data_IF_149520889572
#
_entry.id   IF_149520889572
#
_cell.length_a   1.000
_cell.length_b   1.000
_cell.length_c   1.000
_cell.angle_alpha   90.00
_cell.angle_beta   90.00
_cell.angle_gamma   90.00
#
_symmetry.space_group_name_H-M   'P 1'
#
loop_
_entity.id
_entity.type
_entity.pdbx_description
1 polymer ?
#
# COMPACT_ATOMS: atom_id res chain seq x y z
N UNK A 1 7.72 6.03 25.90
CA UNK A 1 8.12 7.07 24.88
C UNK A 1 8.07 6.04 23.55
N UNK A 2 7.54 6.53 22.72
CA UNK A 2 6.91 5.74 21.34
C UNK A 2 7.92 6.46 20.12
N UNK A 3 9.31 6.19 20.00
CA UNK A 3 9.35 6.44 18.35
C UNK A 3 8.59 6.28 17.55
N UNK A 4 8.27 7.44 17.10
CA UNK A 4 6.97 7.49 16.09
C UNK A 4 8.50 7.70 14.85
N UNK A 5 8.76 6.74 14.03
CA UNK A 5 9.34 6.47 12.56
C UNK A 5 9.06 7.56 11.82
N UNK A 6 9.18 8.63 11.43
CA UNK A 6 8.63 10.03 11.37
C UNK A 6 9.42 9.44 9.49
N UNK A 7 9.08 9.52 8.66
CA UNK A 7 9.34 9.23 7.29
C UNK A 7 10.00 10.93 7.30
N UNK A 8 11.45 10.27 6.29
CA UNK A 8 12.52 11.65 5.92
C UNK A 8 11.66 12.27 4.75
N UNK A 9 11.04 11.42 4.32
CA UNK A 9 10.37 12.10 2.94
C UNK A 9 9.25 13.11 3.93
N UNK A 10 8.83 13.21 4.57
CA UNK A 10 8.04 14.02 5.24
C UNK A 10 8.54 15.34 5.74
N UNK A 11 9.84 15.69 6.45
CA UNK A 11 10.61 16.50 6.73
C UNK A 11 10.97 17.79 5.91
N UNK A 12 11.47 17.25 4.35
CA UNK A 12 12.16 17.52 3.34
C UNK A 12 10.90 18.72 2.96
N UNK A 13 9.65 18.17 2.92
CA UNK A 13 8.97 18.96 2.04
C UNK A 13 8.27 20.74 2.98
N UNK A 14 8.22 20.14 4.79
CA UNK A 14 8.32 21.14 5.75
C UNK A 14 9.51 22.30 5.61
N UNK A 15 10.86 21.90 5.50
CA UNK A 15 11.84 22.80 4.98
C UNK A 15 11.58 23.68 3.95
N UNK A 16 11.32 22.75 2.99
CA UNK A 16 11.45 23.52 1.29
C UNK A 16 10.19 24.34 1.59
N UNK A 17 9.11 24.69 2.50
CA UNK A 17 8.07 25.36 2.92
C UNK A 17 8.96 26.53 3.69
N UNK A 18 9.94 26.64 4.54
CA UNK A 18 11.13 27.27 5.10
C UNK A 18 11.95 27.83 4.64
N UNK A 19 11.96 27.71 3.84
CA UNK A 19 12.91 28.47 2.82
C UNK A 19 13.95 27.98 2.55
N UNK A 20 14.19 26.67 2.63
CA UNK A 20 15.82 26.04 2.89
C UNK A 20 16.13 25.73 1.47
N UNK A 21 17.40 25.75 1.58
CA UNK A 21 17.84 25.80 -0.41
C UNK A 21 18.34 24.02 -0.24
N UNK A 22 18.27 23.71 -1.74
CA UNK A 22 18.65 21.82 -1.82
C UNK A 22 20.00 21.41 -0.79
N UNK A 23 20.99 22.34 -1.40
CA UNK A 23 21.87 21.77 0.23
C UNK A 23 22.08 21.92 0.89
N UNK A 24 21.15 22.91 2.04
CA UNK A 24 20.85 22.65 3.47
C UNK A 24 20.10 21.22 3.74
N UNK A 25 18.86 21.27 3.01
CA UNK A 25 18.07 20.09 3.08
C UNK A 25 18.54 18.88 2.67
N UNK A 26 19.83 18.62 2.03
CA UNK A 26 20.76 17.25 1.87
C UNK A 26 21.29 17.18 2.70
N UNK A 27 22.43 18.18 3.52
CA UNK A 27 23.00 18.02 5.05
C UNK A 27 22.04 17.80 5.87
N UNK A 28 20.78 18.03 6.43
CA UNK A 28 20.04 17.67 7.25
C UNK A 28 19.46 16.40 7.72
N UNK A 29 19.50 16.17 5.91
CA UNK A 29 18.44 14.83 5.45
C UNK A 29 19.63 13.44 5.51
N UNK A 30 20.54 14.08 5.27
CA UNK A 30 21.63 13.07 4.43
C UNK A 30 20.74 11.93 3.12
N UNK A 31 20.22 13.18 2.44
CA UNK A 31 19.92 12.91 1.37
C UNK A 31 20.53 13.05 -0.14
N UNK A 32 20.54 12.53 -1.04
CA UNK A 32 21.05 12.26 -2.55
C UNK A 32 20.50 14.02 -2.53
N UNK A 33 20.49 14.70 -3.80
CA UNK A 33 20.36 15.97 -4.86
C UNK A 33 18.96 15.26 -5.31
N UNK A 34 18.98 14.16 -6.12
CA UNK A 34 18.13 13.83 -7.02
C UNK A 34 16.86 13.04 -5.59
N UNK A 35 16.88 12.61 -4.45
CA UNK A 35 15.65 12.37 -3.79
C UNK A 35 15.49 13.82 -3.63
N UNK A 36 16.28 14.83 -3.10
CA UNK A 36 16.02 16.27 -2.78
C UNK A 36 15.01 16.58 -3.75
N UNK A 37 15.31 17.00 -5.06
CA UNK A 37 14.44 17.13 -6.03
C UNK A 37 13.02 16.46 -6.46
N UNK A 38 13.26 15.82 -6.92
CA UNK A 38 11.69 14.84 -6.83
C UNK A 38 10.95 15.17 -5.46
N UNK A 39 11.32 15.07 -4.50
CA UNK A 39 10.64 15.52 -3.64
C UNK A 39 9.94 17.02 -3.39
N UNK A 40 10.75 18.38 -4.09
CA UNK A 40 10.36 19.75 -4.18
C UNK A 40 9.49 19.54 -5.51
N UNK A 41 10.05 18.77 -6.59
CA UNK A 41 9.09 18.47 -7.39
C UNK A 41 7.83 18.29 -7.48
N UNK A 42 7.34 16.75 -6.52
CA UNK A 42 5.98 16.57 -5.97
C UNK A 42 5.62 18.02 -4.81
N UNK A 43 6.18 18.05 -4.16
CA UNK A 43 5.64 19.36 -2.91
C UNK A 43 5.25 20.95 -4.17
N UNK A 44 5.67 21.02 -4.92
CA UNK A 44 5.42 21.77 -6.08
C UNK A 44 4.09 22.01 -6.48
N UNK A 45 3.83 20.35 -7.18
CA UNK A 45 2.53 19.78 -7.95
C UNK A 45 1.47 19.41 -6.93
N UNK A 46 1.53 18.80 -5.70
CA UNK A 46 0.77 18.21 -5.11
C UNK A 46 0.45 18.46 -3.42
N UNK A 47 1.73 19.70 -3.03
CA UNK A 47 1.57 20.59 -1.70
C UNK A 47 1.35 20.05 -0.58
N UNK A 48 0.15 20.53 0.47
CA UNK A 48 0.11 19.49 1.42
C UNK A 48 -0.58 18.09 0.96
N UNK A 49 -1.45 18.25 -0.10
CA UNK A 49 -2.33 16.80 -0.08
C UNK A 49 -0.73 16.04 -0.56
N UNK A 50 0.34 15.92 -1.33
CA UNK A 50 1.10 15.26 -1.71
C UNK A 50 1.92 14.38 -0.39
N UNK A 51 1.93 15.38 0.91
CA UNK A 51 2.44 14.80 1.84
C UNK A 51 2.01 13.98 2.77
N UNK A 52 0.52 14.47 2.90
CA UNK A 52 -0.52 13.48 3.79
C UNK A 52 -0.65 11.91 2.93
N UNK A 53 -0.38 11.54 1.65
CA UNK A 53 0.33 10.20 1.40
C UNK A 53 1.00 10.19 0.86
N UNK A 54 1.85 9.06 0.90
CA UNK A 54 2.90 8.26 0.41
C UNK A 54 2.40 7.95 -1.20
N UNK A 55 3.76 7.85 -2.02
CA UNK A 55 3.31 7.84 -3.27
C UNK A 55 2.85 6.22 -3.60
N UNK A 56 1.74 5.51 -3.40
CA UNK A 56 1.05 4.28 -3.91
C UNK A 56 1.71 4.01 -4.97
N UNK A 57 2.73 2.62 -4.51
CA UNK A 57 3.29 1.71 -5.70
C UNK A 57 2.48 1.19 -6.32
N UNK A 58 2.12 1.43 -7.83
CA UNK A 58 1.17 0.38 -8.24
C UNK A 58 1.45 -1.57 -7.92
N UNK A 59 0.26 -2.28 -7.21
CA UNK A 59 1.10 -3.80 -6.71
C UNK A 59 1.42 -4.42 -8.23
N UNK A 60 2.79 -5.33 -8.47
CA UNK A 60 3.20 -6.35 -9.19
C UNK A 60 2.67 -7.10 -9.52
N UNK A 61 1.45 -7.23 -9.03
CA UNK A 61 0.13 -8.18 -9.36
C UNK A 61 -1.34 -7.49 -9.81
N UNK A 62 -1.78 -8.18 -9.98
CA UNK A 62 -3.52 -7.38 -11.19
C UNK A 62 -4.00 -7.63 -9.55
N UNK A 63 -5.06 -6.66 -9.07
CA UNK A 63 -5.75 -7.12 -8.20
C UNK A 63 -6.70 -8.31 -8.16
N UNK A 64 -7.71 -9.00 -7.24
CA UNK A 64 -8.52 -10.31 -7.27
C UNK A 64 -9.97 -9.48 -7.75
N UNK A 65 -10.42 -9.41 -8.98
CA UNK A 65 -11.60 -9.52 -9.29
C UNK A 65 -12.78 -9.68 -7.70
N UNK A 66 -13.68 -8.28 -8.09
CA UNK A 66 -14.16 -8.48 -6.54
C UNK A 66 -15.41 -9.06 -6.52
N UNK A 67 -15.82 -9.95 -8.16
CA UNK A 67 -16.93 -10.89 -7.92
C UNK A 67 -16.20 -12.34 -7.17
N UNK A 68 -15.04 -12.46 -7.37
CA UNK A 68 -13.93 -13.66 -6.60
C UNK A 68 -13.96 -13.54 -5.41
N UNK A 69 -13.81 -12.02 -4.93
CA UNK A 69 -13.86 -11.90 -3.27
C UNK A 69 -15.05 -12.30 -2.46
N UNK A 70 -16.05 -11.07 -3.56
CA UNK A 70 -17.47 -11.10 -2.63
C UNK A 70 -18.14 -13.28 -2.64
N UNK A 71 -17.82 -13.48 -3.77
CA UNK A 71 -18.47 -15.31 -3.68
C UNK A 71 -17.19 -16.46 -2.43
N UNK A 72 -15.79 -15.91 -2.17
CA UNK A 72 -15.17 -16.30 -1.10
C UNK A 72 -16.28 -16.12 0.07
N UNK A 73 -16.47 -14.25 0.32
CA UNK A 73 -16.74 -14.28 1.45
C UNK A 73 -18.91 -14.70 1.75
N UNK A 74 -18.98 -15.19 0.52
CA UNK A 74 -20.46 -15.46 0.68
C UNK A 74 -19.65 -17.67 0.94
N UNK A 75 -19.25 -17.84 0.11
CA UNK A 75 -19.07 -19.34 0.80
C UNK A 75 -18.63 -19.64 2.45
N UNK A 76 -17.20 -18.73 2.81
CA UNK A 76 -17.32 -18.91 4.15
C UNK A 76 -18.36 -18.85 5.11
N UNK A 77 -19.68 -18.28 4.95
CA UNK A 77 -20.88 -17.53 5.74
C UNK A 77 -22.03 -18.95 5.45
N UNK A 78 -21.40 -20.06 4.69
CA UNK A 78 -22.57 -20.95 4.21
C UNK A 78 -21.81 -22.54 4.48
N UNK A 79 -23.00 -23.17 4.43
CA UNK A 79 -22.40 -24.84 5.36
C UNK A 79 -21.65 -25.49 4.03
N UNK A 80 -20.59 -26.09 4.05
CA UNK A 80 -20.00 -26.83 3.10
C UNK A 80 -21.10 -27.60 2.02
N UNK A 81 -21.06 -28.46 1.16
CA UNK A 81 -21.95 -29.34 0.82
C UNK A 81 -21.21 -30.27 0.76
N UNK A 82 -20.22 -30.39 1.06
CA UNK A 82 -19.59 -31.99 1.19
C UNK A 82 -19.81 -32.06 2.55
N UNK A 83 -19.54 -33.50 3.19
CA UNK A 83 -20.03 -34.20 4.91
C UNK A 83 -18.81 -33.74 5.30
N UNK A 84 -18.32 -32.21 5.14
CA UNK A 84 -17.56 -31.70 6.19
C UNK A 84 -17.65 -30.83 6.83
N UNK A 85 -17.26 -31.00 8.16
CA UNK A 85 -17.55 -29.61 9.09
C UNK A 85 -17.19 -28.36 8.73
N UNK A 86 -15.85 -28.35 8.26
CA UNK A 86 -15.57 -26.88 7.65
C UNK A 86 -15.31 -27.01 5.93
N UNK A 87 -15.06 -25.28 5.49
CA UNK A 87 -14.60 -25.21 4.12
C UNK A 87 -13.21 -25.54 3.98
N UNK A 88 -12.55 -26.11 3.26
CA UNK A 88 -11.11 -26.31 2.44
C UNK A 88 -10.62 -25.42 1.53
N UNK A 89 -9.54 -24.78 1.82
CA UNK A 89 -9.46 -23.85 0.85
C UNK A 89 -9.33 -24.80 -0.31
N UNK A 90 -8.99 -25.65 -0.80
CA UNK A 90 -9.49 -26.26 -1.76
C UNK A 90 -10.93 -26.39 -2.52
N UNK A 91 -11.35 -26.86 -2.05
CA UNK A 91 -13.16 -26.75 -1.91
C UNK A 91 -13.82 -25.63 -2.36
N UNK A 92 -13.33 -24.43 -1.75
CA UNK A 92 -13.80 -23.24 -2.28
C UNK A 92 -12.65 -22.95 -3.38
N UNK A 93 -11.76 -23.03 -3.55
CA UNK A 93 -11.10 -23.26 -5.03
C UNK A 93 -11.85 -23.71 -6.11
N UNK A 94 -12.32 -24.65 -5.97
CA UNK A 94 -13.32 -25.38 -6.70
C UNK A 94 -14.63 -24.83 -7.10
N UNK A 95 -15.06 -24.28 -6.05
CA UNK A 95 -16.56 -23.59 -6.39
C UNK A 95 -16.80 -22.22 -6.81
N UNK A 96 -15.47 -21.93 -6.33
CA UNK A 96 -15.12 -20.25 -6.94
C UNK A 96 -14.31 -20.10 -7.91
N UNK A 97 -13.80 -21.15 -8.82
CA UNK A 97 -13.37 -21.15 -9.92
C UNK A 97 -11.53 -20.49 -10.37
N UNK A 98 -11.69 -20.49 -9.13
CA UNK A 98 -9.93 -19.79 -8.43
C UNK A 98 -8.74 -20.02 -7.97
N UNK A 99 -7.50 -20.21 -8.22
CA UNK A 99 -6.36 -21.02 -7.31
C UNK A 99 -6.74 -20.67 -5.85
N UNK A 100 -5.96 -21.95 -5.21
CA UNK A 100 -6.07 -22.28 -3.96
C UNK A 100 -5.17 -21.03 -3.12
N UNK A 101 -4.25 -20.22 -3.99
CA UNK A 101 -3.26 -19.52 -3.23
C UNK A 101 -3.87 -17.95 -3.41
N UNK A 102 -4.54 -17.99 -4.50
CA UNK A 102 -5.58 -16.84 -4.51
C UNK A 102 -6.79 -17.11 -3.65
N UNK A 103 -7.49 -17.97 -3.16
CA UNK A 103 -8.51 -18.37 -1.75
C UNK A 103 -8.10 -17.49 -0.79
N UNK A 104 -6.64 -18.18 -0.35
CA UNK A 104 -5.62 -17.44 1.04
C UNK A 104 -5.18 -16.22 1.35
N UNK A 105 -4.89 -15.67 0.02
CA UNK A 105 -4.35 -13.97 -0.49
C UNK A 105 -6.14 -13.16 -0.07
N UNK A 106 -7.43 -13.75 -0.15
CA UNK A 106 -8.57 -13.25 -0.15
C UNK A 106 -8.70 -12.97 1.65
#
# INVERSE_FOLDING_TARGET
MQVIVADPGSLEGVMSGDGLGTSAIMAETDKSKTCVCRSQERFMRECFDGLLRDRSRSPGRAPVPPKHVAEIVRLTQATPPHEAAHWTLRAMSTVAGIEASTVQGI
#
